data_IF_546006849810
#
_entry.id   IF_546006849810
#
_cell.length_a   1.000
_cell.length_b   1.000
_cell.length_c   1.000
_cell.angle_alpha   90.00
_cell.angle_beta   90.00
_cell.angle_gamma   90.00
#
_symmetry.space_group_name_H-M   'P 1'
#
loop_
_entity.id
_entity.type
_entity.pdbx_description
1 polymer ?
#
# COMPACT_ATOMS: atom_id res chain seq x y z
N UNK A 1 -59.40 33.60 49.79
CA UNK A 1 -59.49 33.44 48.37
C UNK A 1 -58.33 33.69 47.75
N UNK A 2 -57.35 32.66 47.23
CA UNK A 2 -56.40 32.90 45.99
C UNK A 2 -55.49 32.11 46.11
N UNK A 3 -55.64 31.14 44.99
CA UNK A 3 -54.75 29.70 45.09
C UNK A 3 -53.37 30.11 43.98
N UNK A 4 -52.65 30.01 44.51
CA UNK A 4 -51.48 29.76 44.03
C UNK A 4 -50.80 28.77 43.39
N UNK A 5 -51.09 28.03 42.16
CA UNK A 5 -50.73 26.99 41.70
C UNK A 5 -49.00 26.94 41.43
N UNK A 6 -48.14 25.93 42.58
CA UNK A 6 -47.10 25.35 42.11
C UNK A 6 -47.13 24.40 40.63
N UNK A 7 -46.39 25.53 39.27
CA UNK A 7 -46.34 24.85 38.40
C UNK A 7 -44.76 24.13 38.48
N UNK A 8 -44.91 22.52 38.59
CA UNK A 8 -44.10 22.07 38.47
C UNK A 8 -43.25 21.66 37.04
N UNK A 9 -42.08 22.83 36.80
CA UNK A 9 -41.07 22.56 35.40
C UNK A 9 -40.65 21.22 34.86
N UNK A 10 -41.08 20.79 34.03
CA UNK A 10 -40.94 19.34 33.44
C UNK A 10 -39.11 19.75 32.77
N UNK A 11 -38.02 19.18 33.78
CA UNK A 11 -37.24 18.94 32.81
C UNK A 11 -37.27 18.60 31.84
N UNK A 12 -36.54 19.66 30.51
CA UNK A 12 -36.68 18.92 29.35
C UNK A 12 -35.18 18.10 29.04
N UNK A 13 -36.11 16.71 28.24
CA UNK A 13 -34.78 15.66 27.86
C UNK A 13 -33.82 16.09 27.50
N UNK A 14 -32.94 16.23 28.15
CA UNK A 14 -31.75 16.50 27.65
C UNK A 14 -31.20 15.07 26.15
N UNK A 15 -31.42 15.66 25.42
CA UNK A 15 -31.14 15.26 23.90
C UNK A 15 -29.73 14.04 23.86
N UNK A 16 -29.52 12.92 24.68
CA UNK A 16 -28.50 12.20 25.11
C UNK A 16 -27.36 12.52 24.12
N UNK A 17 -26.22 13.06 24.75
CA UNK A 17 -24.88 13.27 24.35
C UNK A 17 -24.73 12.13 23.49
N UNK A 18 -24.59 12.01 22.15
CA UNK A 18 -24.45 11.06 21.37
C UNK A 18 -22.54 10.81 21.84
N UNK A 19 -22.52 9.35 21.52
CA UNK A 19 -21.90 8.30 21.85
C UNK A 19 -20.08 9.15 21.93
N UNK A 20 -19.62 9.43 23.29
CA UNK A 20 -18.50 10.10 23.84
C UNK A 20 -17.40 8.59 22.74
N UNK A 21 -17.47 7.36 22.37
CA UNK A 21 -16.23 7.13 21.40
C UNK A 21 -16.79 7.75 19.86
N UNK A 22 -17.82 8.02 19.31
CA UNK A 22 -17.99 8.77 17.95
C UNK A 22 -17.37 10.05 18.46
N UNK A 23 -17.76 11.16 19.44
CA UNK A 23 -17.06 11.96 19.89
C UNK A 23 -15.02 11.66 19.66
N UNK A 24 -14.70 11.22 20.53
CA UNK A 24 -13.60 10.99 20.16
C UNK A 24 -12.94 10.47 18.81
N UNK A 25 -13.64 9.86 18.06
CA UNK A 25 -13.03 9.09 16.92
C UNK A 25 -13.12 10.19 15.90
N UNK A 26 -14.43 11.39 15.64
CA UNK A 26 -14.11 12.44 15.27
C UNK A 26 -13.12 13.73 15.78
N UNK A 27 -12.95 13.39 16.97
CA UNK A 27 -12.01 14.44 17.83
C UNK A 27 -10.40 13.97 16.77
N UNK A 28 -9.96 12.65 16.93
CA UNK A 28 -8.91 12.25 16.61
C UNK A 28 -8.72 12.24 15.40
N UNK A 29 -9.81 12.20 14.00
CA UNK A 29 -10.01 12.52 13.00
C UNK A 29 -9.96 13.52 12.21
N UNK A 30 -10.36 14.37 13.38
CA UNK A 30 -10.69 16.30 12.06
C UNK A 30 -9.61 17.18 13.37
N UNK A 31 -9.35 16.64 14.30
CA UNK A 31 -8.69 17.97 15.10
C UNK A 31 -7.37 18.79 14.34
N UNK A 32 -7.15 19.41 14.25
CA UNK A 32 -6.16 19.84 13.11
C UNK A 32 -4.71 19.72 14.35
N UNK A 33 -4.92 20.44 15.68
CA UNK A 33 -4.00 20.61 16.71
C UNK A 33 -3.25 19.09 17.18
N UNK A 34 -3.60 18.36 17.18
CA UNK A 34 -3.26 16.90 17.61
C UNK A 34 -2.39 16.30 16.28
N UNK A 35 -3.15 16.94 15.48
CA UNK A 35 -2.63 15.36 14.07
C UNK A 35 -1.90 16.60 12.58
N UNK A 36 -1.71 17.76 12.58
CA UNK A 36 -1.01 18.50 12.12
C UNK A 36 -0.03 19.55 12.64
N UNK A 37 0.97 18.73 12.92
CA UNK A 37 2.15 19.70 13.58
C UNK A 37 2.12 21.04 12.51
N UNK A 38 2.80 21.86 13.39
CA UNK A 38 3.36 23.41 12.98
C UNK A 38 4.25 22.70 11.74
N UNK A 39 4.34 23.32 10.41
CA UNK A 39 5.15 23.17 9.16
C UNK A 39 6.69 23.75 9.98
N UNK A 40 7.65 22.83 9.48
CA UNK A 40 9.35 22.39 10.23
C UNK A 40 9.65 23.66 9.54
N UNK A 41 10.33 24.84 10.07
CA UNK A 41 11.12 25.67 9.11
C UNK A 41 12.77 25.31 9.60
N UNK A 42 12.79 25.55 8.38
CA UNK A 42 14.95 25.31 8.41
C UNK A 42 15.44 26.59 8.26
N UNK A 43 16.77 26.78 9.07
CA UNK A 43 17.55 27.49 8.55
C UNK A 43 18.92 27.01 7.36
N UNK A 44 19.23 28.23 6.52
CA UNK A 44 19.64 28.00 5.29
C UNK A 44 20.67 26.91 5.16
N UNK A 45 21.40 26.73 6.15
CA UNK A 45 22.28 25.34 5.85
C UNK A 45 21.94 24.06 5.82
N UNK A 46 20.79 24.15 6.64
CA UNK A 46 20.03 22.61 7.00
C UNK A 46 19.29 22.74 5.57
N UNK A 47 18.67 23.58 5.31
CA UNK A 47 17.85 23.54 4.13
C UNK A 47 18.75 23.42 2.55
N UNK A 48 19.88 23.93 2.52
CA UNK A 48 20.44 22.86 1.50
C UNK A 48 20.90 21.10 1.97
N UNK A 49 21.38 20.90 3.12
CA UNK A 49 21.70 19.70 3.25
C UNK A 49 20.51 18.94 3.18
N UNK A 50 19.21 19.57 3.51
CA UNK A 50 18.02 18.62 3.02
C UNK A 50 17.57 18.35 1.51
N UNK A 51 18.13 19.43 0.89
CA UNK A 51 17.81 19.48 -0.30
C UNK A 51 19.22 18.39 -0.87
N UNK A 52 19.99 18.51 -0.90
CA UNK A 52 21.21 17.68 -1.86
C UNK A 52 20.59 16.20 -1.00
N UNK A 53 20.49 15.72 0.30
CA UNK A 53 19.84 14.34 0.49
C UNK A 53 18.78 13.50 -0.42
N UNK A 54 17.63 14.92 -0.18
CA UNK A 54 16.74 14.60 -1.30
C UNK A 54 16.81 14.47 -2.40
N UNK A 55 18.03 15.46 -2.87
CA UNK A 55 17.95 15.05 -4.91
C UNK A 55 19.07 14.07 -5.12
N UNK A 56 20.13 13.71 -3.82
CA UNK A 56 20.26 12.06 -4.01
C UNK A 56 19.74 11.22 -4.08
N UNK A 57 18.52 10.60 -3.52
CA UNK A 57 17.35 10.07 -3.23
C UNK A 57 16.54 9.85 -3.82
N UNK A 58 16.48 11.26 -5.44
CA UNK A 58 15.44 10.80 -6.24
C UNK A 58 16.52 10.84 -6.95
N UNK A 59 17.26 10.82 -7.26
CA UNK A 59 18.48 10.20 -8.67
C UNK A 59 18.85 8.61 -8.64
N UNK A 60 19.05 8.09 -7.38
CA UNK A 60 18.73 6.93 -6.76
C UNK A 60 17.76 6.25 -6.87
N UNK A 61 16.12 6.85 -6.70
CA UNK A 61 15.30 6.25 -7.42
C UNK A 61 14.88 5.87 -9.02
N UNK A 62 15.77 7.18 -9.32
CA UNK A 62 15.32 6.90 -10.78
C UNK A 62 16.25 6.18 -11.27
N UNK A 63 17.58 6.06 -11.20
CA UNK A 63 18.35 5.07 -11.39
C UNK A 63 18.12 3.36 -11.52
N UNK A 64 17.43 3.24 -9.83
CA UNK A 64 16.78 1.91 -9.88
C UNK A 64 15.50 1.39 -10.44
N UNK A 65 14.40 2.49 -11.03
CA UNK A 65 13.51 2.19 -11.88
C UNK A 65 13.97 2.14 -13.54
N UNK A 66 15.05 2.59 -14.05
CA UNK A 66 15.46 3.01 -14.84
C UNK A 66 16.42 1.41 -15.05
N UNK A 67 16.84 0.75 -13.95
CA UNK A 67 17.44 -0.90 -14.07
C UNK A 67 16.47 -1.62 -13.94
N UNK A 68 15.19 -1.64 -13.63
CA UNK A 68 14.22 -2.34 -13.56
C UNK A 68 13.65 -2.57 -15.13
N UNK A 69 13.37 -1.40 -15.48
CA UNK A 69 12.77 -1.51 -17.16
C UNK A 69 13.72 -2.01 -17.89
N UNK A 70 15.44 -1.84 -17.95
CA UNK A 70 16.28 -2.73 -18.56
C UNK A 70 15.83 -3.57 -18.51
N UNK A 71 15.88 -4.07 -17.03
CA UNK A 71 15.96 -6.01 -16.81
C UNK A 71 14.70 -6.79 -17.38
N UNK A 72 13.38 -5.69 -17.73
CA UNK A 72 12.44 -6.33 -18.22
C UNK A 72 12.42 -6.25 -19.69
N UNK A 73 12.98 -5.37 -20.29
CA UNK A 73 13.27 -5.07 -21.82
C UNK A 73 14.26 -6.41 -22.17
N UNK A 74 15.30 -6.98 -20.95
CA UNK A 74 15.53 -8.12 -21.71
C UNK A 74 15.18 -8.97 -21.23
N UNK A 75 14.56 -9.32 -20.50
CA UNK A 75 13.83 -10.61 -20.24
C UNK A 75 12.84 -10.34 -21.65
N UNK A 76 12.06 -9.36 -22.07
CA UNK A 76 11.34 -9.45 -23.20
C UNK A 76 11.86 -9.83 -24.06
N UNK A 77 12.93 -9.56 -24.50
CA UNK A 77 13.76 -9.75 -25.53
C UNK A 77 14.33 -10.84 -25.79
N UNK A 78 14.74 -11.74 -24.40
CA UNK A 78 15.05 -12.78 -24.81
C UNK A 78 13.74 -13.65 -24.88
N UNK A 79 12.40 -13.47 -24.08
CA UNK A 79 11.57 -14.54 -24.49
C UNK A 79 11.05 -14.07 -25.95
N UNK A 80 11.13 -13.10 -26.76
CA UNK A 80 11.28 -12.75 -28.18
C UNK A 80 11.48 -13.74 -28.94
N UNK A 81 12.81 -13.61 -28.72
CA UNK A 81 13.83 -14.74 -29.64
C UNK A 81 13.54 -16.10 -29.38
N UNK A 82 12.98 -16.43 -28.40
CA UNK A 82 12.95 -17.44 -28.21
C UNK A 82 11.38 -18.35 -29.06
N UNK A 83 10.72 -17.89 -28.42
CA UNK A 83 9.37 -17.81 -29.47
C UNK A 83 9.66 -17.63 -30.98
N UNK A 84 10.24 -16.74 -31.63
CA UNK A 84 10.85 -16.73 -32.68
C UNK A 84 11.38 -17.95 -33.72
N UNK A 85 13.09 -18.31 -32.51
CA UNK A 85 12.97 -19.34 -32.52
C UNK A 85 12.61 -20.64 -33.10
N UNK A 86 11.25 -21.07 -32.11
CA UNK A 86 9.95 -21.73 -31.91
C UNK A 86 9.46 -21.76 -32.66
N UNK A 87 8.66 -20.51 -33.73
CA UNK A 87 8.20 -20.36 -34.56
C UNK A 87 8.79 -20.98 -35.89
N UNK A 88 10.28 -21.14 -36.24
CA UNK A 88 11.00 -21.36 -36.86
C UNK A 88 10.62 -22.91 -37.10
N UNK A 89 11.04 -23.61 -36.07
CA UNK A 89 11.35 -25.18 -36.08
C UNK A 89 9.71 -25.96 -35.82
N UNK A 90 8.88 -25.68 -35.07
CA UNK A 90 7.45 -25.76 -35.06
C UNK A 90 6.20 -24.85 -34.83
N UNK A 91 5.22 -24.76 -35.82
CA UNK A 91 4.38 -24.28 -35.43
C UNK A 91 3.38 -24.66 -34.98
N UNK A 92 3.20 -25.68 -34.53
CA UNK A 92 2.37 -26.23 -33.29
C UNK A 92 2.58 -25.73 -31.97
N UNK A 93 4.10 -26.15 -31.68
CA UNK A 93 4.39 -25.92 -30.37
C UNK A 93 4.42 -24.18 -30.25
N UNK A 94 4.56 -23.38 -31.39
CA UNK A 94 4.42 -21.80 -31.25
C UNK A 94 2.98 -21.37 -30.72
N UNK A 95 1.96 -22.25 -31.14
CA UNK A 95 0.83 -21.55 -30.83
C UNK A 95 0.14 -22.31 -29.70
N UNK A 96 -0.08 -23.12 -29.75
CA UNK A 96 0.05 -23.73 -27.84
C UNK A 96 0.43 -22.71 -26.84
N UNK A 97 1.94 -22.20 -27.17
CA UNK A 97 3.01 -21.66 -26.22
C UNK A 97 2.15 -19.74 -26.20
N UNK A 98 1.70 -19.30 -27.36
CA UNK A 98 0.89 -18.52 -27.14
C UNK A 98 -0.51 -18.28 -26.60
N UNK A 99 -0.94 -19.63 -26.29
CA UNK A 99 -2.50 -19.21 -26.26
C UNK A 99 -2.30 -18.79 -24.71
N UNK A 100 -3.25 -17.97 -24.59
CA UNK A 100 -3.78 -17.76 -23.19
C UNK A 100 -4.80 -18.33 -22.29
N UNK A 101 -5.11 -19.95 -22.60
CA UNK A 101 -5.79 -20.87 -21.77
C UNK A 101 -4.87 -21.10 -20.85
N UNK A 102 -5.39 -20.73 -19.65
CA UNK A 102 -4.70 -21.38 -18.26
C UNK A 102 -4.03 -19.98 -17.58
N UNK A 103 -4.54 -18.88 -17.97
CA UNK A 103 -3.38 -17.72 -17.26
C UNK A 103 -3.94 -17.64 -15.99
N UNK A 104 -3.28 -18.72 -15.01
CA UNK A 104 -4.11 -18.77 -13.42
C UNK A 104 -3.58 -17.21 -12.75
N UNK A 105 -4.03 -17.02 -11.52
CA UNK A 105 -3.67 -16.44 -10.62
C UNK A 105 -2.40 -16.69 -10.31
N UNK A 106 -1.05 -15.95 -9.17
CA UNK A 106 0.06 -16.39 -8.53
C UNK A 106 -0.59 -17.69 -7.38
N UNK A 107 -0.03 -18.41 -7.21
CA UNK A 107 -0.31 -19.40 -6.19
C UNK A 107 -0.69 -19.58 -4.86
N UNK A 108 -1.05 -19.51 -3.86
CA UNK A 108 -1.06 -18.70 -2.73
C UNK A 108 -0.03 -18.92 -1.59
N UNK A 109 0.78 -20.26 -1.98
CA UNK A 109 2.33 -20.71 -1.34
C UNK A 109 3.24 -19.35 -1.64
N UNK A 110 3.44 -18.69 -2.59
CA UNK A 110 4.05 -17.44 -2.83
C UNK A 110 4.02 -16.68 -1.74
N UNK A 111 4.50 -16.78 -0.84
CA UNK A 111 4.55 -15.49 -0.01
C UNK A 111 5.43 -13.97 0.02
N UNK A 112 4.88 -12.66 0.33
CA UNK A 112 5.82 -11.70 0.12
C UNK A 112 6.88 -12.11 1.09
N UNK A 113 7.94 -11.53 0.70
CA UNK A 113 9.47 -11.86 1.68
C UNK A 113 9.24 -11.15 3.00
N UNK A 114 9.51 -11.30 4.28
CA UNK A 114 9.58 -10.70 5.32
C UNK A 114 10.94 -10.47 5.85
N UNK A 115 11.57 -9.46 6.73
CA UNK A 115 12.04 -8.97 7.02
C UNK A 115 13.56 -9.90 8.04
N UNK A 116 12.81 -10.43 8.97
CA UNK A 116 12.96 -11.96 9.49
C UNK A 116 12.24 -13.22 8.40
N UNK A 117 13.50 -14.41 8.42
CA UNK A 117 13.01 -15.29 8.33
C UNK A 117 12.03 -15.93 9.42
N UNK A 118 11.29 -16.90 8.90
CA UNK A 118 10.26 -17.63 10.26
C UNK A 118 10.99 -18.93 10.73
N UNK A 119 10.58 -19.39 11.90
CA UNK A 119 11.13 -20.26 12.87
C UNK A 119 11.30 -21.38 11.80
N UNK A 120 10.45 -21.97 11.00
CA UNK A 120 10.98 -22.74 10.05
C UNK A 120 10.61 -22.05 8.65
N UNK A 121 12.27 -22.10 8.17
CA UNK A 121 12.56 -21.41 6.69
C UNK A 121 12.15 -21.77 5.27
N UNK A 122 12.13 -23.36 5.18
CA UNK A 122 11.24 -23.97 3.89
C UNK A 122 10.41 -25.33 4.32
N UNK A 123 9.81 -25.54 3.52
CA UNK A 123 9.09 -26.98 3.97
C UNK A 123 9.78 -28.18 2.92
N UNK A 124 10.31 -28.71 3.70
CA UNK A 124 10.98 -30.06 2.44
C UNK A 124 9.66 -30.81 2.56
N UNK A 125 8.65 -30.66 3.35
CA UNK A 125 7.82 -32.01 3.32
C UNK A 125 6.76 -31.76 2.50
N UNK A 126 6.61 -30.49 1.66
CA UNK A 126 5.79 -30.20 0.45
C UNK A 126 5.15 -31.17 -0.56
N UNK A 127 3.83 -31.72 -0.31
CA UNK A 127 2.97 -32.16 -0.88
C UNK A 127 1.91 -31.38 -1.62
N UNK A 128 1.33 -31.76 -2.98
CA UNK A 128 0.15 -31.46 -4.01
C UNK A 128 -1.06 -31.99 -3.01
N UNK A 129 -1.72 -30.94 -2.28
CA UNK A 129 -2.85 -31.86 -1.83
C UNK A 129 -4.18 -31.31 -2.94
#
# INVERSE_FOLDING_TARGET
MAAGGGGRKKKGKKQGAGDTRIRLIKYFLTHPYMHTPRPLKFGTMRMLRHWTIHRAWQLFKRNERMSRERELERQYNKIREACEELARTDGRLYRVSLSKKDIGTFPIDIRIPTDTPGARGWNYGWTRG
#
